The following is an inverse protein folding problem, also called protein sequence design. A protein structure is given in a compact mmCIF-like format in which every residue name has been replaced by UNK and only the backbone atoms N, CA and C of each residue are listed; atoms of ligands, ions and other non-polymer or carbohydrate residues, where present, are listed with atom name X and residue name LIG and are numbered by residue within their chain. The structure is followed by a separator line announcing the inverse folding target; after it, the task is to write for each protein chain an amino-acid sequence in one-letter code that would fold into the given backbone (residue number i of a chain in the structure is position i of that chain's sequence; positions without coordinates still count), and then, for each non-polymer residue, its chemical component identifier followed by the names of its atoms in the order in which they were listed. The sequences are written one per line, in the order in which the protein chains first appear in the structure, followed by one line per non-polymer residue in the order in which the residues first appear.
data_IF_381764838317
#
_entry.id   IF_381764838317
#
_cell.length_a   1.000
_cell.length_b   1.000
_cell.length_c   1.000
_cell.angle_alpha   90.00
_cell.angle_beta   90.00
_cell.angle_gamma   90.00
#
_symmetry.space_group_name_H-M   'P 1'
#
loop_
_entity.id
_entity.type
_entity.pdbx_description
1 polymer ?
#
# COMPACT_ATOMS: atom_id res chain seq x y z
N UNK A 1 -59.12 -4.42 -13.00
CA UNK A 1 -58.17 -3.20 -12.64
C UNK A 1 -57.16 -4.02 -11.84
N UNK A 2 -56.38 -4.84 -12.00
CA UNK A 2 -55.36 -5.09 -11.25
C UNK A 2 -54.42 -4.44 -10.66
N UNK A 3 -54.02 -4.22 -9.65
CA UNK A 3 -52.92 -3.49 -9.52
C UNK A 3 -51.55 -4.42 -9.56
N UNK A 4 -50.89 -3.87 -10.86
CA UNK A 4 -49.49 -4.39 -10.84
C UNK A 4 -48.58 -4.15 -9.25
N UNK A 5 -48.15 -4.26 -8.50
CA UNK A 5 -47.72 -5.02 -7.91
C UNK A 5 -45.96 -4.95 -8.06
N UNK A 6 -45.49 -3.75 -8.24
CA UNK A 6 -44.19 -3.94 -8.19
C UNK A 6 -43.29 -4.85 -7.40
N UNK A 7 -42.73 -5.67 -7.84
CA UNK A 7 -41.98 -6.81 -6.53
C UNK A 7 -40.68 -5.83 -6.18
N UNK A 8 -40.84 -5.61 -4.93
CA UNK A 8 -39.74 -5.10 -4.58
C UNK A 8 -38.60 -5.89 -4.30
N UNK A 9 -37.43 -6.32 -5.20
CA UNK A 9 -36.39 -7.39 -5.43
C UNK A 9 -36.04 -7.85 -4.38
N UNK A 10 -35.79 -8.61 -2.97
CA UNK A 10 -35.10 -9.43 -2.35
C UNK A 10 -33.96 -8.38 -2.05
N UNK A 11 -33.56 -7.95 -0.74
CA UNK A 11 -32.57 -7.85 0.00
C UNK A 11 -31.07 -7.87 -0.26
N UNK A 12 -31.38 -9.62 -0.60
CA UNK A 12 -30.47 -10.59 -1.45
C UNK A 12 -29.47 -9.88 -2.47
N UNK A 13 -30.34 -8.96 -3.32
CA UNK A 13 -30.04 -8.85 -4.98
C UNK A 13 -29.53 -7.61 -4.75
N UNK A 14 -28.90 -6.80 -3.74
CA UNK A 14 -28.74 -5.39 -3.88
C UNK A 14 -27.08 -5.62 -3.35
N UNK A 15 -25.94 -5.10 -4.43
CA UNK A 15 -24.94 -4.60 -4.75
C UNK A 15 -24.57 -4.17 -3.34
N UNK A 16 -23.63 -5.06 -2.45
CA UNK A 16 -22.98 -4.46 -1.81
C UNK A 16 -21.57 -3.18 -1.49
N UNK A 17 -21.71 -2.24 -1.34
CA UNK A 17 -20.76 -1.07 -0.80
C UNK A 17 -19.37 -1.97 -0.74
N UNK A 18 -18.59 -1.10 -0.67
CA UNK A 18 -16.92 -1.18 0.05
C UNK A 18 -16.83 -0.15 0.52
N UNK A 19 -15.90 -0.02 1.36
CA UNK A 19 -15.58 1.50 2.21
C UNK A 19 -14.34 1.52 2.06
N UNK A 20 -13.20 2.32 1.88
CA UNK A 20 -12.18 2.57 1.82
C UNK A 20 -11.64 3.76 2.56
N UNK A 21 -10.75 3.40 3.41
CA UNK A 21 -10.58 4.62 4.09
C UNK A 21 -9.54 5.25 3.73
N UNK A 22 -9.21 6.22 3.88
CA UNK A 22 -8.46 7.66 3.35
C UNK A 22 -6.99 7.08 4.31
N UNK A 23 -5.63 7.45 2.94
CA UNK A 23 -4.39 7.10 3.69
C UNK A 23 -3.71 7.69 2.32
N UNK A 24 -3.82 6.94 1.52
CA UNK A 24 -3.06 7.13 0.32
C UNK A 24 -4.21 7.36 -0.95
N UNK A 25 -4.45 8.45 -1.05
CA UNK A 25 -5.26 8.81 -2.50
C UNK A 25 -5.18 8.00 -4.12
N UNK A 26 -3.82 7.32 -4.58
CA UNK A 26 -3.57 6.55 -5.44
C UNK A 26 -3.98 4.98 -4.91
N UNK A 27 -3.66 4.68 -3.60
CA UNK A 27 -3.99 3.28 -3.71
C UNK A 27 -5.79 3.26 -3.65
N UNK A 28 -6.68 4.14 -2.78
CA UNK A 28 -8.34 4.76 -2.76
C UNK A 28 -8.48 4.97 -4.35
N UNK A 29 -7.67 5.13 -5.27
CA UNK A 29 -8.33 5.50 -6.76
C UNK A 29 -8.43 4.15 -7.38
N UNK A 30 -7.04 2.94 -7.46
CA UNK A 30 -6.69 2.23 -7.74
C UNK A 30 -7.92 1.19 -7.14
N UNK A 31 -8.36 1.14 -6.44
CA UNK A 31 -9.17 0.43 -5.43
C UNK A 31 -10.41 0.79 -6.59
N UNK A 32 -11.13 2.18 -6.45
CA UNK A 32 -11.97 2.44 -6.64
C UNK A 32 -12.36 2.42 -8.08
N UNK A 33 -11.37 2.48 -8.98
CA UNK A 33 -11.30 1.88 -10.48
C UNK A 33 -11.13 0.40 -10.64
N UNK A 34 -10.64 -0.61 -10.05
CA UNK A 34 -10.75 -1.50 -9.80
C UNK A 34 -12.26 -2.44 -9.70
N UNK A 35 -13.07 -1.65 -9.03
CA UNK A 35 -14.39 -2.13 -8.09
C UNK A 35 -14.89 -1.74 -8.57
N UNK A 36 -15.13 -0.47 -9.38
CA UNK A 36 -15.92 0.76 -10.45
C UNK A 36 -16.65 -0.44 -11.81
N UNK A 37 -15.07 -0.47 -12.14
CA UNK A 37 -15.56 -1.47 -13.50
C UNK A 37 -16.54 -2.64 -13.46
N UNK A 38 -17.21 -2.94 -12.35
CA UNK A 38 -17.69 -3.93 -12.13
C UNK A 38 -19.22 -3.62 -11.69
N UNK A 39 -19.05 -2.14 -11.55
CA UNK A 39 -20.50 -1.50 -11.31
C UNK A 39 -20.64 -1.94 -9.26
N UNK A 40 -19.56 -2.09 -8.88
CA UNK A 40 -19.35 -2.34 -7.00
C UNK A 40 -19.49 -0.47 -6.79
N UNK A 41 -20.49 -0.31 -5.60
CA UNK A 41 -20.41 0.64 -5.08
C UNK A 41 -18.96 1.63 -4.34
N UNK A 42 -18.11 2.30 -4.17
CA UNK A 42 -17.14 2.74 -3.15
C UNK A 42 -17.18 3.54 -2.64
N UNK A 43 -17.83 3.89 -1.74
CA UNK A 43 -17.37 4.91 -0.37
C UNK A 43 -16.33 5.29 0.10
N UNK A 44 -15.87 6.39 0.05
CA UNK A 44 -14.56 7.21 0.45
C UNK A 44 -14.33 7.50 2.02
N UNK A 45 -14.00 7.20 2.73
CA UNK A 45 -13.71 7.88 4.28
C UNK A 45 -12.62 8.78 4.13
N UNK A 46 -12.68 10.15 3.80
CA UNK A 46 -11.81 11.20 3.96
C UNK A 46 -12.04 11.39 5.21
N UNK A 47 -10.72 11.59 5.82
CA UNK A 47 -9.81 12.19 6.99
C UNK A 47 -9.82 13.33 7.14
N UNK A 48 -10.50 14.20 6.30
CA UNK A 48 -10.28 15.73 6.01
C UNK A 48 -11.35 16.20 5.74
N UNK A 49 -11.67 17.42 5.73
CA UNK A 49 -12.92 18.21 5.28
C UNK A 49 -12.63 18.55 3.65
N UNK A 50 -11.47 18.52 3.23
CA UNK A 50 -11.33 18.42 1.98
C UNK A 50 -11.60 17.17 1.31
N UNK A 51 -12.12 16.81 0.16
CA UNK A 51 -12.23 15.90 -0.84
C UNK A 51 -10.61 15.86 -0.97
N UNK A 52 -10.49 14.65 -1.16
CA UNK A 52 -8.90 14.04 -1.64
C UNK A 52 -9.45 13.55 -2.92
N UNK A 53 -7.92 13.62 -3.78
CA UNK A 53 -8.43 13.87 -4.98
C UNK A 53 -8.77 12.31 -5.94
N UNK A 54 -8.77 11.58 -4.90
CA UNK A 54 -9.31 9.98 -5.31
C UNK A 54 -11.14 10.37 -5.10
N UNK A 55 -11.98 11.61 -4.80
CA UNK A 55 -12.83 11.42 -4.84
C UNK A 55 -13.82 12.05 -5.89
N UNK A 56 -12.87 12.57 -7.04
CA UNK A 56 -13.39 13.04 -8.37
C UNK A 56 -13.47 12.21 -9.23
N UNK A 57 -12.98 11.01 -9.09
CA UNK A 57 -13.11 9.63 -9.85
C UNK A 57 -15.05 9.51 -9.94
N UNK A 58 -15.33 8.90 -11.22
CA UNK A 58 -16.57 8.64 -11.38
C UNK A 58 -16.67 6.96 -10.84
N UNK A 59 -16.09 6.80 -10.26
CA UNK A 59 -15.98 5.08 -9.61
C UNK A 59 -16.12 5.70 -8.14
N UNK A 60 -15.83 6.80 -7.71
CA UNK A 60 -16.64 7.18 -6.03
C UNK A 60 -18.06 7.36 -6.23
N UNK A 61 -18.73 6.67 -5.10
CA UNK A 61 -19.86 6.57 -4.76
C UNK A 61 -20.15 8.08 -4.52
N UNK A 62 -19.73 8.37 -3.38
CA UNK A 62 -20.00 9.46 -2.35
C UNK A 62 -18.61 9.39 -1.63
N UNK A 63 -18.42 10.37 -1.07
CA UNK A 63 -16.89 10.57 0.07
C UNK A 63 -17.49 11.16 1.13
N UNK A 64 -17.16 10.30 2.63
CA UNK A 64 -17.83 11.05 3.77
C UNK A 64 -16.72 11.38 4.27
N UNK A 65 -16.67 12.30 4.97
CA UNK A 65 -16.15 12.82 6.25
C UNK A 65 -16.16 12.64 7.67
N UNK A 66 -14.96 11.92 7.75
CA UNK A 66 -14.54 11.09 9.30
C UNK A 66 -13.28 11.86 10.43
N UNK A 67 -13.55 11.97 11.27
CA UNK A 67 -12.26 12.81 11.97
C UNK A 67 -10.81 11.89 11.73
N UNK A 68 -9.89 12.81 11.66
CA UNK A 68 -8.54 12.23 11.87
C UNK A 68 -8.47 11.52 12.92
N UNK A 69 -7.66 10.22 12.94
CA UNK A 69 -7.20 9.70 13.68
C UNK A 69 -6.18 9.68 14.60
N UNK A 70 -5.32 10.78 13.51
CA UNK A 70 -3.98 11.53 14.13
C UNK A 70 -4.28 12.51 15.24
N UNK A 71 -5.15 13.10 15.33
CA UNK A 71 -5.67 14.20 15.61
C UNK A 71 -7.06 13.97 17.11
N UNK A 72 -7.75 13.22 16.28
CA UNK A 72 -9.17 12.58 17.63
C UNK A 72 -9.62 11.57 17.26
N UNK A 73 -8.41 10.11 17.94
CA UNK A 73 -8.70 8.21 17.66
C UNK A 73 -10.16 8.32 17.68
N UNK A 74 -10.34 8.69 19.24
CA UNK A 74 -11.92 7.83 19.38
C UNK A 74 -13.12 8.69 18.75
N UNK A 75 -12.89 9.61 18.49
CA UNK A 75 -14.10 10.83 17.54
C UNK A 75 -13.87 10.10 16.12
N UNK A 76 -12.65 9.47 15.85
CA UNK A 76 -12.58 8.08 14.30
C UNK A 76 -13.30 7.23 14.70
N UNK A 77 -13.13 6.58 15.70
CA UNK A 77 -13.62 5.13 15.91
C UNK A 77 -15.27 5.35 15.95
N UNK A 78 -15.66 6.13 17.43
CA UNK A 78 -17.16 6.15 17.32
C UNK A 78 -17.80 7.00 15.43
N UNK A 79 -17.34 7.94 14.77
CA UNK A 79 -17.71 8.20 13.59
C UNK A 79 -18.08 6.77 12.49
N UNK A 80 -16.47 5.85 12.34
CA UNK A 80 -16.77 5.08 11.92
C UNK A 80 -17.47 3.66 12.09
N UNK A 81 -17.93 3.44 13.44
CA UNK A 81 -18.88 2.33 14.14
C UNK A 81 -19.90 2.75 13.43
N UNK A 82 -20.48 4.09 14.00
CA UNK A 82 -22.13 4.85 13.74
C UNK A 82 -22.13 4.56 12.07
N UNK A 83 -21.25 4.82 11.12
CA UNK A 83 -21.55 4.78 9.88
C UNK A 83 -21.53 3.23 9.37
N UNK A 84 -20.75 2.49 9.63
CA UNK A 84 -20.95 0.53 10.01
C UNK A 84 -22.17 0.27 10.18
N UNK A 85 -22.37 0.85 11.01
CA UNK A 85 -23.94 0.03 11.94
C UNK A 85 -25.05 0.03 10.92
N UNK A 86 -24.81 2.06 9.97
CA UNK A 86 -25.94 1.78 9.52
C UNK A 86 -26.03 1.53 7.91
N UNK A 87 -24.58 1.19 8.02
CA UNK A 87 -24.02 0.38 6.75
C UNK A 87 -24.71 -0.80 6.56
N UNK A 88 -24.70 -1.62 7.62
CA UNK A 88 -24.81 -3.47 8.11
C UNK A 88 -26.38 -3.48 8.04
N UNK A 89 -27.19 -2.52 8.60
CA UNK A 89 -28.44 -2.10 8.85
C UNK A 89 -29.18 -2.05 7.15
N UNK A 90 -29.05 -1.11 6.53
CA UNK A 90 -29.42 -0.58 5.44
C UNK A 90 -29.31 -2.49 4.29
N UNK A 91 -27.83 -3.05 4.17
CA UNK A 91 -27.15 -3.95 3.77
C UNK A 91 -27.51 -5.14 4.18
N UNK A 92 -27.92 -5.29 5.12
CA UNK A 92 -28.34 -6.88 5.84
C UNK A 92 -26.66 -7.57 6.34
N UNK A 93 -25.81 -6.70 5.87
CA UNK A 93 -24.33 -7.52 5.73
C UNK A 93 -23.00 -6.69 6.76
N UNK A 94 -21.58 -7.27 6.68
CA UNK A 94 -20.65 -6.53 7.25
C UNK A 94 -20.30 -5.95 5.65
N UNK A 95 -19.96 -5.26 5.78
CA UNK A 95 -19.51 -4.05 5.18
C UNK A 95 -17.24 -4.23 4.81
N UNK A 96 -17.15 -4.68 3.60
CA UNK A 96 -15.74 -4.93 3.43
C UNK A 96 -15.17 -3.68 3.25
N UNK A 97 -13.99 -3.61 4.27
CA UNK A 97 -13.60 -2.13 4.20
C UNK A 97 -11.44 -2.57 3.72
N UNK A 98 -11.42 -1.40 3.01
CA UNK A 98 -9.76 -1.69 2.95
C UNK A 98 -9.29 -0.36 3.54
N UNK A 99 -8.37 -0.23 4.42
CA UNK A 99 -7.42 0.52 4.71
C UNK A 99 -6.46 0.47 3.46
N UNK A 100 -6.00 1.67 3.24
CA UNK A 100 -4.78 2.18 2.26
C UNK A 100 -3.76 2.75 2.83
N UNK A 101 -3.40 2.41 4.27
CA UNK A 101 -1.79 3.15 4.62
C UNK A 101 -1.78 2.06 6.19
N UNK A 102 -0.26 1.74 6.97
CA UNK A 102 -0.47 1.21 7.32
C UNK A 102 -0.80 1.52 9.36
N UNK A 103 -0.60 2.90 8.91
CA UNK A 103 -1.65 3.26 10.28
C UNK A 103 -3.12 2.96 10.47
N UNK A 104 -4.08 3.25 9.33
CA UNK A 104 -5.51 2.80 9.32
C UNK A 104 -5.38 1.53 9.56
N UNK A 105 -4.61 0.48 9.31
CA UNK A 105 -4.39 -0.94 9.28
C UNK A 105 -4.28 -1.16 10.30
N UNK A 106 -3.23 -0.56 10.75
CA UNK A 106 -3.03 -0.96 12.74
C UNK A 106 -4.07 -0.48 13.74
N UNK A 107 -4.26 0.86 13.67
CA UNK A 107 -5.64 1.23 14.55
C UNK A 107 -6.59 0.26 14.48
N UNK A 108 -7.57 -0.56 12.82
CA UNK A 108 -8.39 -1.38 12.47
C UNK A 108 -8.06 -2.65 13.43
N UNK A 109 -6.23 -2.99 13.34
CA UNK A 109 -6.56 -4.15 14.22
C UNK A 109 -6.14 -4.34 15.89
N UNK A 110 -6.07 -3.00 16.57
CA UNK A 110 -6.04 -2.70 17.69
C UNK A 110 -7.32 -2.58 18.51
N UNK A 111 -8.60 -2.76 17.43
CA UNK A 111 -9.76 -1.90 17.56
C UNK A 111 -10.91 -3.01 17.41
N UNK A 112 -10.05 -4.51 16.70
CA UNK A 112 -11.10 -5.29 15.85
C UNK A 112 -12.14 -5.76 16.32
N UNK A 113 -12.11 -5.99 17.55
CA UNK A 113 -13.45 -6.30 18.12
C UNK A 113 -14.53 -5.52 18.17
N UNK A 114 -14.38 -4.18 18.02
CA UNK A 114 -15.57 -3.18 17.97
C UNK A 114 -16.00 -3.42 16.30
N UNK A 115 -14.57 -3.30 15.30
CA UNK A 115 -15.06 -2.80 14.22
C UNK A 115 -15.79 -4.30 13.41
N UNK A 116 -15.14 -5.48 14.00
CA UNK A 116 -15.73 -6.39 12.94
C UNK A 116 -17.34 -6.95 13.25
N UNK A 117 -18.00 -6.30 14.11
CA UNK A 117 -19.46 -6.17 13.83
C UNK A 117 -20.35 -5.34 12.56
N UNK A 118 -19.60 -4.78 12.04
CA UNK A 118 -20.27 -4.24 11.14
C UNK A 118 -18.97 -4.25 9.99
N UNK A 119 -17.83 -4.46 10.12
CA UNK A 119 -16.92 -4.85 9.11
C UNK A 119 -16.07 -6.20 8.58
N UNK A 120 -15.94 -6.47 7.08
CA UNK A 120 -14.87 -7.31 6.80
C UNK A 120 -13.88 -6.53 6.73
N UNK A 121 -12.71 -6.89 7.45
CA UNK A 121 -11.60 -6.38 7.40
C UNK A 121 -10.60 -7.49 6.41
N UNK A 122 -9.56 -6.96 5.67
CA UNK A 122 -8.78 -7.65 5.05
C UNK A 122 -7.89 -8.42 6.36
N UNK A 123 -7.65 -9.76 5.82
CA UNK A 123 -6.72 -10.62 6.90
C UNK A 123 -7.79 -11.13 8.17
N UNK A 124 -8.99 -10.84 8.03
CA UNK A 124 -9.84 -11.37 9.03
C UNK A 124 -10.16 -12.78 8.98
N UNK A 125 -9.19 -12.91 10.21
CA UNK A 125 -9.45 -14.22 10.92
C UNK A 125 -9.42 -14.32 12.34
N UNK A 126 -8.19 -13.31 13.12
CA UNK A 126 -8.05 -13.41 14.42
C UNK A 126 -6.83 -11.83 14.51
N UNK A 127 -7.41 -10.90 15.39
CA UNK A 127 -6.72 -9.83 15.73
C UNK A 127 -5.82 -9.71 16.09
N UNK A 128 -4.68 -10.92 16.65
CA UNK A 128 -3.25 -10.83 16.95
C UNK A 128 -2.56 -10.65 15.54
N UNK A 129 -3.04 -11.70 14.52
CA UNK A 129 -2.16 -11.98 13.27
C UNK A 129 -1.90 -10.54 12.17
N UNK A 130 -2.98 -10.02 12.43
CA UNK A 130 -3.28 -8.72 11.59
C UNK A 130 -1.65 -7.60 12.12
N UNK A 131 -1.69 -7.39 13.74
CA UNK A 131 -0.52 -6.76 14.02
C UNK A 131 0.51 -7.54 13.80
N UNK A 132 0.79 -8.54 13.73
CA UNK A 132 1.81 -9.24 13.44
C UNK A 132 2.89 -9.20 11.96
N UNK A 133 1.19 -9.00 11.01
CA UNK A 133 2.14 -8.74 9.79
C UNK A 133 2.44 -7.17 9.56
N UNK A 134 1.78 -6.47 10.18
CA UNK A 134 1.94 -4.97 9.93
C UNK A 134 3.07 -4.44 11.00
N UNK A 135 4.08 -5.29 11.76
CA UNK A 135 4.72 -4.95 12.53
C UNK A 135 6.40 -5.75 12.37
N UNK A 136 7.25 -5.00 11.53
CA UNK A 136 8.45 -5.47 10.90
C UNK A 136 9.15 -6.88 12.02
N UNK A 137 9.38 -6.48 13.00
CA UNK A 137 9.83 -7.21 14.05
C UNK A 137 9.12 -8.49 14.22
N UNK A 138 7.31 -8.28 14.20
CA UNK A 138 6.83 -9.36 14.63
C UNK A 138 6.66 -10.87 13.27
N UNK A 139 6.69 -9.67 12.06
CA UNK A 139 6.70 -10.52 10.48
C UNK A 139 8.54 -11.35 10.33
N UNK A 140 9.22 -10.64 10.91
CA UNK A 140 10.82 -11.38 10.46
C UNK A 140 10.58 -12.30 11.56
N UNK A 141 10.56 -12.18 13.04
CA UNK A 141 10.86 -13.29 13.81
C UNK A 141 9.60 -14.16 14.08
N UNK A 142 8.48 -14.51 13.42
CA UNK A 142 7.81 -15.25 12.82
C UNK A 142 8.77 -15.63 12.09
N UNK A 143 9.28 -15.47 10.76
CA UNK A 143 9.74 -16.18 9.50
C UNK A 143 10.82 -17.02 10.30
N UNK A 144 12.19 -16.08 11.17
CA UNK A 144 13.34 -16.89 11.28
C UNK A 144 12.98 -17.70 12.32
N UNK A 145 11.78 -18.67 12.49
CA UNK A 145 11.21 -19.28 13.31
C UNK A 145 10.96 -20.82 12.18
N UNK A 146 10.94 -19.96 11.05
CA UNK A 146 10.38 -21.43 10.10
C UNK A 146 11.75 -21.66 9.27
N UNK A 147 11.84 -22.47 8.10
CA UNK A 147 12.16 -23.05 6.93
C UNK A 147 12.09 -21.36 6.22
N UNK A 148 11.49 -20.66 6.11
CA UNK A 148 11.83 -18.85 5.62
C UNK A 148 13.44 -18.33 5.83
N UNK A 149 13.53 -18.57 7.09
CA UNK A 149 14.82 -18.10 7.94
C UNK A 149 16.11 -17.58 6.76
N UNK A 150 16.24 -18.78 5.78
CA UNK A 150 17.37 -18.73 4.83
C UNK A 150 17.13 -17.53 4.21
N UNK A 151 15.78 -17.41 3.67
CA UNK A 151 14.99 -16.48 3.20
C UNK A 151 15.13 -14.89 3.00
N UNK A 152 15.66 -14.61 3.87
CA UNK A 152 15.53 -13.32 5.42
C UNK A 152 17.09 -12.72 5.10
N UNK A 153 17.45 -11.37 4.74
CA UNK A 153 19.03 -11.09 5.38
C UNK A 153 19.16 -11.37 6.52
N UNK A 154 20.36 -10.77 7.35
CA UNK A 154 20.93 -11.07 8.43
C UNK A 154 19.90 -9.84 8.99
N UNK A 155 18.72 -10.01 10.38
CA UNK A 155 17.90 -9.78 10.58
C UNK A 155 18.07 -9.86 12.51
N UNK A 156 18.00 -8.58 13.44
CA UNK A 156 18.47 -8.09 14.28
C UNK A 156 17.08 -6.94 14.91
N UNK A 157 17.26 -7.72 16.36
CA UNK A 157 15.89 -6.34 16.59
C UNK A 157 16.36 -5.95 17.61
N UNK A 158 16.14 -4.44 18.03
CA UNK A 158 16.70 -3.57 19.04
C UNK A 158 15.30 -2.91 19.58
N UNK A 159 14.87 -3.29 21.20
CA UNK A 159 13.66 -2.60 21.81
C UNK A 159 14.02 -2.02 22.99
N UNK A 160 15.32 -2.24 23.46
CA UNK A 160 15.99 -1.91 24.45
C UNK A 160 17.12 -1.71 24.44
N UNK A 161 17.95 -1.02 25.22
CA UNK A 161 19.31 -0.88 25.34
C UNK A 161 20.52 -1.83 25.13
N UNK A 162 19.95 -2.68 25.94
CA UNK A 162 20.93 -4.07 26.24
C UNK A 162 21.13 -4.43 25.05
N UNK A 163 19.95 -4.23 24.51
CA UNK A 163 20.26 -5.44 22.68
C UNK A 163 21.34 -4.51 21.79
N UNK A 164 21.76 -3.35 22.14
CA UNK A 164 22.85 -2.68 21.24
C UNK A 164 24.09 -3.70 21.10
N UNK A 165 24.69 -4.28 22.21
CA UNK A 165 26.17 -4.63 22.28
C UNK A 165 26.09 -5.92 21.35
N UNK A 166 25.08 -6.66 21.97
CA UNK A 166 24.66 -7.78 20.95
C UNK A 166 24.47 -7.90 19.17
N UNK A 167 24.11 -6.25 18.98
CA UNK A 167 23.59 -6.08 17.93
C UNK A 167 25.12 -5.80 16.99
N UNK A 168 25.68 -4.89 17.69
CA UNK A 168 27.33 -4.24 17.10
C UNK A 168 27.86 -5.42 16.96
N UNK A 169 27.90 -7.04 17.52
CA UNK A 169 29.04 -7.74 17.35
C UNK A 169 28.42 -8.52 16.19
N UNK A 170 27.04 -8.71 16.05
CA UNK A 170 26.48 -9.86 15.22
C UNK A 170 25.97 -9.59 13.68
N UNK A 171 26.28 -7.80 13.48
CA UNK A 171 25.55 -7.14 12.62
C UNK A 171 26.41 -7.36 11.50
N UNK A 172 26.66 -7.16 10.22
CA UNK A 172 27.39 -7.07 9.09
C UNK A 172 27.37 -5.36 8.79
N UNK A 173 28.54 -5.18 8.43
CA UNK A 173 28.13 -3.62 7.76
C UNK A 173 28.83 -3.38 5.65
N UNK A 174 27.99 -2.68 5.37
CA UNK A 174 27.03 -1.48 5.75
C UNK A 174 25.44 -2.18 6.33
N UNK A 175 24.79 -1.48 7.13
CA UNK A 175 23.65 -2.04 7.72
C UNK A 175 22.87 -1.00 7.29
N UNK A 176 21.42 -1.18 7.58
CA UNK A 176 19.95 -0.73 7.73
C UNK A 176 19.83 -0.12 9.13
N UNK A 177 18.93 0.63 9.63
CA UNK A 177 18.06 0.58 10.85
C UNK A 177 16.81 1.01 10.27
N UNK A 178 15.35 0.30 10.35
CA UNK A 178 14.32 0.60 10.34
C UNK A 178 12.91 0.71 11.07
N UNK A 179 12.60 0.94 11.85
CA UNK A 179 11.18 1.50 12.49
C UNK A 179 10.43 0.12 12.32
N UNK A 180 9.98 -0.67 13.45
CA UNK A 180 9.68 -1.61 12.86
C UNK A 180 8.07 -1.67 12.89
N UNK A 181 7.63 0.20 13.68
CA UNK A 181 6.12 0.32 13.05
C UNK A 181 6.30 1.55 12.10
N UNK A 182 5.31 2.01 11.33
CA UNK A 182 4.88 3.39 10.54
C UNK A 182 4.75 4.00 11.53
N UNK A 183 5.87 5.00 12.51
CA UNK A 183 5.11 5.78 13.96
C UNK A 183 4.07 6.44 12.68
N UNK A 184 3.24 6.76 13.45
CA UNK A 184 1.92 7.56 13.12
C UNK A 184 2.04 9.00 12.87
N UNK A 185 3.41 9.55 13.42
CA UNK A 185 3.83 11.07 13.63
C UNK A 185 4.97 10.87 12.46
N UNK A 186 5.54 9.65 11.62
CA UNK A 186 6.18 9.76 10.88
C UNK A 186 7.40 10.38 11.41
N UNK A 187 7.93 10.55 12.71
CA UNK A 187 9.03 11.28 13.53
C UNK A 187 10.25 10.74 12.80
N UNK A 188 10.58 8.85 12.54
CA UNK A 188 12.34 8.82 11.92
C UNK A 188 11.69 9.07 10.32
N UNK A 189 10.96 9.10 9.45
CA UNK A 189 10.68 9.87 8.05
C UNK A 189 11.26 11.13 7.75
N UNK A 190 10.08 12.09 9.02
CA UNK A 190 10.65 13.16 9.21
C UNK A 190 12.37 14.09 9.55
N UNK A 191 13.27 12.69 10.53
CA UNK A 191 14.72 13.05 10.49
C UNK A 191 15.26 12.98 9.65
N UNK A 192 15.00 11.50 8.78
CA UNK A 192 16.12 11.03 7.94
C UNK A 192 15.92 11.28 6.70
N UNK A 193 14.25 11.44 6.01
CA UNK A 193 13.71 12.09 5.14
C UNK A 193 13.63 10.34 4.47
N UNK A 194 13.88 9.55 4.80
CA UNK A 194 13.79 8.24 4.25
C UNK A 194 13.12 7.08 5.23
N UNK A 195 12.79 5.75 4.51
CA UNK A 195 12.20 5.08 5.64
C UNK A 195 12.93 4.41 5.94
N UNK A 196 14.69 4.19 5.89
CA UNK A 196 15.31 3.12 6.49
C UNK A 196 16.69 4.54 6.45
N UNK A 197 17.72 4.08 7.49
CA UNK A 197 18.92 4.59 7.77
C UNK A 197 19.91 3.74 7.37
N UNK A 198 21.13 4.12 6.87
CA UNK A 198 21.98 3.26 6.13
C UNK A 198 23.42 3.68 7.75
N UNK A 199 24.03 2.32 7.99
CA UNK A 199 25.05 2.83 8.90
C UNK A 199 26.13 2.24 8.30
N UNK A 200 27.30 2.94 8.46
CA UNK A 200 28.69 2.02 7.71
C UNK A 200 29.87 1.92 9.07
N UNK A 201 29.26 2.11 10.56
CA UNK A 201 30.42 1.37 11.27
C UNK A 201 29.33 1.12 12.50
N UNK A 202 30.18 1.02 13.17
CA UNK A 202 29.72 0.41 15.24
C UNK A 202 29.31 1.73 15.33
N UNK A 203 29.78 2.78 15.49
CA UNK A 203 29.92 4.06 16.52
C UNK A 203 29.38 4.70 15.88
N UNK A 204 28.49 4.92 14.95
CA UNK A 204 27.38 5.49 14.02
C UNK A 204 26.00 4.32 14.66
N UNK A 205 26.30 3.29 14.39
CA UNK A 205 25.30 2.07 14.98
C UNK A 205 24.98 2.49 16.31
N UNK A 206 25.50 2.27 17.18
CA UNK A 206 25.60 2.75 18.51
C UNK A 206 24.38 4.13 18.63
N UNK A 207 25.39 4.98 18.25
CA UNK A 207 24.70 6.34 18.61
C UNK A 207 23.25 6.51 18.44
N UNK A 208 23.25 6.14 16.56
CA UNK A 208 21.46 6.07 16.07
C UNK A 208 20.79 5.21 17.11
N UNK A 209 20.98 3.70 17.14
CA UNK A 209 19.82 2.87 17.80
C UNK A 209 19.81 3.50 19.53
N UNK A 210 20.87 4.10 20.23
CA UNK A 210 20.35 4.86 21.12
C UNK A 210 19.48 6.36 21.05
N UNK A 211 19.82 6.90 20.26
CA UNK A 211 19.16 8.31 20.19
C UNK A 211 17.49 7.72 19.39
N UNK A 212 17.25 6.74 18.71
CA UNK A 212 16.17 6.20 18.05
C UNK A 212 15.16 5.28 19.11
N UNK A 213 16.04 4.82 20.27
CA UNK A 213 15.54 4.14 21.55
C UNK A 213 14.92 5.65 22.53
N UNK A 214 15.55 6.00 22.57
CA UNK A 214 14.84 7.47 23.60
C UNK A 214 13.91 8.08 23.12
N UNK A 215 13.94 8.26 21.66
CA UNK A 215 12.59 8.71 20.91
C UNK A 215 11.01 7.32 21.33
N UNK A 216 11.63 6.26 21.72
CA UNK A 216 10.23 5.24 22.14
C UNK A 216 10.72 4.25 20.97
N UNK A 217 11.08 4.24 19.89
CA UNK A 217 10.99 3.55 18.63
C UNK A 217 11.36 2.23 19.05
N UNK A 218 10.74 1.17 18.21
CA UNK A 218 11.33 -0.34 18.19
C UNK A 218 11.74 0.00 17.12
N UNK A 219 13.19 -1.45 16.75
CA UNK A 219 14.12 -1.24 15.97
C UNK A 219 14.19 -2.68 15.45
N UNK A 220 13.76 -2.34 13.76
CA UNK A 220 14.70 -3.39 13.43
C UNK A 220 16.30 -3.48 12.40
N UNK A 221 17.49 -3.94 12.72
CA UNK A 221 18.61 -3.64 12.26
C UNK A 221 19.12 -5.04 11.00
N UNK A 222 19.29 -5.09 10.11
CA UNK A 222 19.35 -5.57 8.62
C UNK A 222 20.28 -5.11 8.27
N UNK A 223 21.11 -6.39 7.51
CA UNK A 223 22.67 -5.98 6.64
C UNK A 223 22.05 -5.71 5.52
N UNK A 224 22.92 -4.80 4.98
CA UNK A 224 22.80 -4.15 3.62
C UNK A 224 22.60 -5.24 2.05
N UNK A 225 21.42 -5.71 1.67
CA UNK A 225 22.04 -6.90 1.00
C UNK A 225 22.15 -6.16 -0.55
N UNK A 226 22.05 -5.23 -0.89
CA UNK A 226 22.00 -4.63 -2.37
C UNK A 226 22.14 -3.07 -2.03
N UNK A 227 23.25 -2.07 -2.25
CA UNK A 227 23.59 -0.70 -2.36
C UNK A 227 23.04 -0.35 -3.55
N UNK A 228 22.74 -1.31 -4.46
CA UNK A 228 22.34 -0.84 -6.21
C UNK A 228 21.35 -0.47 -6.51
N UNK A 229 20.36 0.39 -6.26
CA UNK A 229 18.61 0.89 -7.08
C UNK A 229 19.01 -0.16 -7.93
N UNK A 230 17.35 -0.52 -8.60
CA UNK A 230 16.47 -1.41 -9.46
C UNK A 230 17.26 -2.81 -9.41
N UNK A 231 17.28 -3.00 -8.20
CA UNK A 231 17.80 -4.74 -8.10
C UNK A 231 16.20 -5.07 -6.93
N UNK A 232 15.85 -4.05 -6.61
CA UNK A 232 13.73 -4.63 -6.34
C UNK A 232 13.25 -5.07 -7.20
N UNK A 233 12.23 -6.23 -6.04
CA UNK A 233 11.73 -6.85 -6.51
C UNK A 233 9.92 -6.81 -6.08
N UNK A 234 9.01 -6.55 -6.92
CA UNK A 234 7.84 -6.76 -5.84
C UNK A 234 7.21 -7.90 -6.40
N UNK A 235 6.60 -8.90 -5.24
CA UNK A 235 5.59 -9.87 -5.76
C UNK A 235 4.20 -9.40 -4.99
N UNK A 236 3.20 -8.90 -6.30
CA UNK A 236 1.94 -8.75 -6.12
C UNK A 236 1.13 -10.05 -6.11
N UNK A 237 -0.04 -10.25 -4.68
CA UNK A 237 -1.05 -10.93 -4.82
C UNK A 237 -1.73 -11.31 -4.09
N UNK A 238 -2.46 -12.53 -3.53
CA UNK A 238 -3.60 -12.94 -3.13
C UNK A 238 -3.66 -14.24 -2.59
N UNK A 239 -3.53 -14.40 -1.20
CA UNK A 239 -4.09 -15.72 -0.64
C UNK A 239 -5.16 -16.01 -0.15
N UNK A 240 -6.36 -17.10 -0.90
CA UNK A 240 -7.58 -17.27 -0.59
C UNK A 240 -7.89 -18.11 1.04
N UNK A 241 -8.99 -18.02 1.60
CA UNK A 241 -8.96 -18.19 2.78
C UNK A 241 -8.83 -19.96 2.38
N UNK A 242 -9.00 -20.52 1.15
CA UNK A 242 -8.86 -21.86 0.89
C UNK A 242 -7.45 -22.00 0.70
N UNK A 243 -6.45 -20.96 0.73
CA UNK A 243 -5.16 -21.19 0.67
C UNK A 243 -4.55 -21.08 -0.49
N UNK A 244 -5.25 -20.91 -1.86
CA UNK A 244 -4.96 -20.75 -2.92
C UNK A 244 -4.08 -19.36 -3.04
N UNK A 245 -3.26 -19.40 -3.92
CA UNK A 245 -1.93 -18.54 -4.18
C UNK A 245 -2.36 -17.91 -5.72
N UNK A 246 -2.29 -16.57 -5.82
CA UNK A 246 -2.55 -15.49 -7.32
C UNK A 246 -1.38 -14.83 -7.15
N UNK A 247 -0.91 -14.36 -7.70
CA UNK A 247 0.14 -13.54 -7.86
C UNK A 247 1.01 -13.65 -9.21
N UNK A 248 1.67 -11.83 -8.56
CA UNK A 248 2.37 -11.97 -10.18
C UNK A 248 3.79 -10.50 -9.75
N UNK A 249 4.91 -11.21 -10.73
CA UNK A 249 6.25 -9.92 -10.32
C UNK A 249 6.48 -8.84 -11.39
N UNK A 250 6.90 -8.10 -10.31
CA UNK A 250 7.14 -6.82 -10.88
C UNK A 250 9.07 -5.89 -10.32
N UNK A 251 9.58 -5.47 -11.40
CA UNK A 251 10.94 -5.10 -10.70
C UNK A 251 10.64 -3.26 -10.32
N UNK A 252 11.12 -3.00 -9.99
CA UNK A 252 11.04 -1.27 -9.21
C UNK A 252 12.47 -1.07 -10.09
N UNK A 253 12.32 -0.09 -11.17
CA UNK A 253 13.53 0.77 -12.22
C UNK A 253 13.64 1.80 -11.12
N UNK A 254 12.58 2.38 -10.88
CA UNK A 254 13.33 3.87 -10.37
C UNK A 254 12.69 3.87 -8.69
N UNK A 255 12.80 5.00 -7.80
CA UNK A 255 12.56 5.03 -6.35
C UNK A 255 13.12 6.81 -6.09
N UNK A 256 11.96 7.12 -5.75
CA UNK A 256 11.89 8.41 -4.94
C UNK A 256 12.18 8.58 -3.58
N UNK A 257 13.08 9.22 -2.53
CA UNK A 257 14.12 8.99 -3.19
C UNK A 257 15.07 7.69 -3.67
N UNK A 258 16.15 7.50 -4.02
CA UNK A 258 16.79 6.73 -4.79
C UNK A 258 16.90 4.82 -3.92
N UNK A 259 17.22 5.23 -2.53
CA UNK A 259 17.11 4.25 -1.61
C UNK A 259 16.49 4.94 -0.46
N UNK A 260 15.55 3.47 0.49
CA UNK A 260 14.56 4.13 0.91
C UNK A 260 13.30 4.40 0.82
N UNK A 261 13.15 4.84 -0.75
CA UNK A 261 12.29 5.76 -1.10
C UNK A 261 11.01 5.13 -1.75
N UNK A 262 9.80 5.51 -2.22
CA UNK A 262 8.64 5.32 -3.03
C UNK A 262 8.97 4.94 -4.31
N UNK A 263 8.65 3.59 -4.95
CA UNK A 263 8.92 3.62 -6.05
C UNK A 263 7.75 4.47 -7.14
N UNK A 264 8.80 4.87 -8.20
CA UNK A 264 7.72 5.76 -8.94
C UNK A 264 7.87 5.69 -10.55
N UNK A 265 8.54 4.89 -11.00
CA UNK A 265 8.94 3.87 -12.01
C UNK A 265 8.87 2.40 -12.16
N UNK A 266 7.79 0.81 -12.03
CA UNK A 266 7.79 0.09 -12.28
C UNK A 266 7.33 -1.14 -13.71
N UNK A 267 7.97 -2.05 -13.45
CA UNK A 267 7.85 -2.76 -15.24
C UNK A 267 7.47 -4.20 -14.34
N UNK A 268 6.40 -4.76 -14.84
CA UNK A 268 5.80 -6.10 -14.51
C UNK A 268 6.61 -7.52 -15.31
N UNK A 269 7.28 -7.74 -14.61
CA UNK A 269 8.55 -8.39 -15.10
C UNK A 269 8.20 -10.29 -14.26
N UNK A 270 8.14 -10.81 -14.86
CA UNK A 270 8.10 -12.47 -14.44
C UNK A 270 9.86 -13.04 -13.67
N UNK A 271 9.89 -13.19 -12.46
CA UNK A 271 10.73 -13.69 -12.03
C UNK A 271 10.41 -14.97 -10.91
N UNK A 272 9.95 -15.86 -11.44
CA UNK A 272 9.93 -17.56 -10.95
C UNK A 272 10.59 -17.74 -9.79
N UNK A 273 11.81 -17.50 -9.01
CA UNK A 273 13.04 -17.56 -8.30
C UNK A 273 11.92 -17.61 -7.00
N UNK A 274 11.46 -16.16 -7.22
CA UNK A 274 10.71 -15.83 -5.90
C UNK A 274 9.33 -16.30 -5.39
N UNK A 275 8.53 -16.91 -6.29
CA UNK A 275 7.38 -17.91 -5.93
C UNK A 275 7.64 -18.86 -5.09
N UNK A 276 8.63 -19.64 -4.86
CA UNK A 276 8.66 -20.38 -3.67
C UNK A 276 8.79 -20.11 -2.39
N UNK A 277 9.32 -18.84 -2.33
CA UNK A 277 9.70 -18.26 -0.97
C UNK A 277 8.29 -17.91 -0.73
N UNK A 278 7.50 -16.86 -1.37
CA UNK A 278 5.96 -15.99 -1.13
C UNK A 278 5.44 -17.88 -1.18
N UNK A 279 5.42 -18.54 -1.45
CA UNK A 279 3.96 -19.89 -0.95
C UNK A 279 5.05 -20.10 0.32
N UNK A 280 5.89 -20.58 0.66
CA UNK A 280 6.35 -20.51 1.78
C UNK A 280 6.38 -19.31 3.39
N UNK A 281 6.10 -18.41 2.90
CA UNK A 281 6.07 -17.31 3.61
C UNK A 281 4.79 -17.13 4.27
N UNK A 282 3.98 -17.21 3.34
CA UNK A 282 2.50 -16.81 3.76
C UNK A 282 1.60 -18.72 3.74
N UNK A 283 2.70 -19.79 3.76
CA UNK A 283 2.02 -20.80 4.43
C UNK A 283 2.48 -20.52 6.44
N UNK A 284 3.57 -20.26 5.97
CA UNK A 284 3.92 -19.78 7.50
C UNK A 284 3.24 -18.96 8.57
N UNK A 285 2.91 -17.58 7.81
CA UNK A 285 2.09 -16.49 8.73
C UNK A 285 0.58 -17.29 8.64
N UNK A 286 0.39 -18.22 8.12
CA UNK A 286 -1.62 -18.72 8.22
C UNK A 286 -1.97 -17.20 7.09
N UNK A 287 -1.19 -16.51 6.78
CA UNK A 287 -2.15 -14.87 6.18
C UNK A 287 -3.12 -15.29 5.32
N UNK A 288 -4.43 -14.63 5.01
CA UNK A 288 -4.52 -14.78 3.81
C UNK A 288 -5.52 -13.29 3.33
N UNK A 289 -5.66 -13.01 1.84
CA UNK A 289 -6.12 -11.38 1.75
C UNK A 289 -4.83 -10.26 0.87
N UNK A 290 -4.82 -10.22 0.35
CA UNK A 290 -4.28 -9.13 -0.04
C UNK A 290 -2.87 -8.78 0.13
N UNK A 291 -1.74 -8.71 -0.64
CA UNK A 291 -0.69 -8.42 0.06
C UNK A 291 0.75 -8.58 -0.97
N UNK A 292 1.87 -7.50 -0.74
CA UNK A 292 3.01 -7.18 -1.31
C UNK A 292 4.01 -7.75 -0.31
N UNK A 293 4.76 -8.61 -1.02
CA UNK A 293 6.34 -8.86 -0.77
C UNK A 293 7.13 -8.21 -1.54
N UNK A 294 8.25 -7.88 -0.96
CA UNK A 294 9.34 -6.87 -1.53
C UNK A 294 10.35 -7.56 -1.23
N UNK A 295 11.20 -7.65 -2.44
CA UNK A 295 12.82 -8.64 -2.32
C UNK A 295 13.93 -7.95 -2.78
N UNK A 296 15.04 -7.88 -2.27
CA UNK A 296 16.21 -7.71 -2.54
C UNK A 296 17.30 -8.90 -3.40
N UNK A 297 17.71 -8.54 -4.95
CA UNK A 297 18.35 -9.48 -5.41
C UNK A 297 20.11 -9.87 -4.58
N UNK A 298 20.54 -10.43 -3.45
CA UNK A 298 21.87 -10.99 -2.80
C UNK A 298 22.51 -10.58 -4.16
N UNK A 299 23.71 -10.05 -4.79
CA UNK A 299 24.59 -10.38 -5.89
C UNK A 299 25.43 -11.45 -5.76
N UNK A 300 25.55 -11.40 -4.16
CA UNK A 300 26.80 -12.31 -3.97
C UNK A 300 26.80 -13.36 -3.68
N UNK A 301 25.52 -13.91 -3.48
CA UNK A 301 24.81 -15.53 -3.11
C UNK A 301 23.82 -15.62 -5.05
N UNK A 302 23.75 -14.67 -5.47
CA UNK A 302 22.52 -14.82 -6.53
C UNK A 302 21.53 -15.63 -5.75
N UNK A 303 20.88 -15.06 -4.34
CA UNK A 303 19.53 -15.05 -3.93
C UNK A 303 19.12 -14.15 -3.63
N UNK A 304 17.11 -14.13 -3.69
CA UNK A 304 16.46 -13.15 -3.67
C UNK A 304 16.56 -13.73 -1.78
N UNK A 305 16.24 -12.19 -1.37
CA UNK A 305 16.22 -12.45 0.07
C UNK A 305 14.69 -11.32 0.29
N UNK A 306 13.61 -11.87 1.33
CA UNK A 306 12.58 -10.95 1.49
C UNK A 306 12.86 -9.79 2.70
N UNK A 307 12.69 -8.40 2.14
CA UNK A 307 12.96 -7.60 2.77
C UNK A 307 11.96 -6.32 3.34
N UNK A 308 10.87 -6.60 2.63
CA UNK A 308 9.37 -5.89 3.27
C UNK A 308 8.05 -6.65 2.76
N UNK A 309 7.11 -6.61 3.54
CA UNK A 309 5.68 -7.49 3.69
C UNK A 309 4.56 -6.51 4.10
N UNK A 310 3.67 -6.22 3.16
CA UNK A 310 2.76 -5.36 3.29
C UNK A 310 1.56 -5.66 3.11
N UNK A 311 0.94 -6.64 4.21
CA UNK A 311 -0.92 -6.99 4.11
C UNK A 311 -1.57 -6.03 3.90
N UNK A 312 -1.83 -5.52 2.80
CA UNK A 312 -2.46 -4.34 2.38
C UNK A 312 -2.28 -3.72 1.20
N UNK A 313 -3.44 -3.22 0.41
CA UNK A 313 -3.22 -2.55 -0.85
C UNK A 313 -2.31 -1.76 -0.34
N UNK A 314 -1.28 -1.26 -1.63
CA UNK A 314 -0.35 -0.82 -2.20
C UNK A 314 -0.30 0.45 -2.94
N UNK A 315 0.73 1.39 -3.32
CA UNK A 315 0.57 1.83 -4.02
C UNK A 315 0.46 1.79 -5.82
N UNK A 316 1.41 0.71 -6.48
CA UNK A 316 0.95 0.53 -7.22
C UNK A 316 0.07 -0.69 -7.78
N UNK A 317 -0.97 -0.95 -6.89
CA UNK A 317 -2.03 -2.03 -6.97
C UNK A 317 -3.04 -1.93 -8.54
N UNK A 318 -2.85 -0.34 -9.14
CA UNK A 318 -3.42 -0.20 -10.51
C UNK A 318 -2.86 -1.43 -11.11
N UNK A 319 -1.62 -1.47 -11.26
CA UNK A 319 -0.74 -2.23 -12.47
C UNK A 319 -0.83 -3.77 -12.43
N UNK A 320 -1.19 -4.61 -11.22
CA UNK A 320 -1.93 -5.50 -10.79
C UNK A 320 -3.25 -5.78 -11.43
N UNK A 321 -4.01 -4.86 -11.67
CA UNK A 321 -5.11 -4.53 -12.07
C UNK A 321 -5.44 -5.05 -13.58
N UNK A 322 -4.57 -3.74 -14.21
CA UNK A 322 -4.50 -3.89 -15.71
C UNK A 322 -3.79 -4.96 -16.16
N UNK A 323 -2.86 -5.66 -15.29
CA UNK A 323 -2.35 -6.78 -15.79
C UNK A 323 -3.15 -8.13 -16.10
N UNK A 324 -4.40 -8.00 -15.16
CA UNK A 324 -5.05 -9.03 -15.16
C UNK A 324 -5.61 -9.59 -13.56
N UNK A 325 -4.90 -9.06 -12.51
CA UNK A 325 -5.00 -9.77 -11.51
C UNK A 325 -5.39 -8.44 -10.32
N UNK A 326 -7.03 -8.06 -10.95
CA UNK A 326 -7.93 -7.48 -9.77
C UNK A 326 -8.00 -8.17 -8.89
N UNK A 327 -6.95 -7.64 -7.77
CA UNK A 327 -6.89 -7.81 -6.61
C UNK A 327 -7.97 -7.41 -5.28
N UNK A 328 -8.53 -6.44 -5.71
CA UNK A 328 -9.53 -5.73 -4.91
C UNK A 328 -10.70 -6.49 -4.74
N UNK A 329 -11.23 -6.76 -6.50
CA UNK A 329 -12.34 -7.86 -7.00
C UNK A 329 -12.81 -9.15 -6.55
N UNK A 330 -11.35 -9.75 -6.44
CA UNK A 330 -11.18 -11.04 -6.09
C UNK A 330 -11.19 -11.09 -4.49
N UNK A 331 -10.80 -9.92 -3.83
CA UNK A 331 -11.31 -10.11 -2.57
C UNK A 331 -12.83 -9.77 -2.11
N UNK A 332 -13.69 -8.88 -3.24
CA UNK A 332 -14.94 -9.08 -3.15
C UNK A 332 -15.66 -10.29 -3.26
N UNK A 333 -15.23 -10.95 -4.42
CA UNK A 333 -16.06 -12.07 -4.79
C UNK A 333 -15.80 -13.19 -3.94
N UNK A 334 -14.67 -13.75 -3.01
CA UNK A 334 -14.82 -14.58 -2.20
C UNK A 334 -15.26 -13.80 -0.87
N UNK A 335 -14.94 -12.71 -0.41
CA UNK A 335 -16.43 -12.40 0.70
C UNK A 335 -17.73 -12.33 0.60
N UNK A 336 -18.35 -12.11 -0.27
CA UNK A 336 -20.02 -11.97 -1.09
C UNK A 336 -20.03 -13.18 -1.38
N UNK A 337 -19.76 -13.38 -2.55
CA UNK A 337 -19.90 -14.59 -3.35
C UNK A 337 -19.45 -16.04 -2.96
N UNK A 338 -18.61 -16.13 -1.90
CA UNK A 338 -17.75 -17.39 -2.03
C UNK A 338 -17.24 -17.85 -3.29
N UNK A 339 -16.84 -17.05 -4.03
CA UNK A 339 -16.42 -17.49 -5.40
C UNK A 339 -15.08 -17.16 -5.52
N UNK A 340 -14.10 -17.52 -5.93
CA UNK A 340 -12.72 -16.96 -6.10
C UNK A 340 -12.70 -16.83 -7.53
N UNK A 341 -12.46 -16.22 -8.79
CA UNK A 341 -12.43 -16.39 -10.10
C UNK A 341 -10.94 -16.59 -10.04
N UNK A 342 -10.53 -17.48 -11.06
CA UNK A 342 -9.21 -17.24 -11.74
C UNK A 342 -8.69 -16.15 -12.30
N UNK A 343 -7.26 -15.60 -12.09
CA UNK A 343 -7.03 -14.26 -12.83
C UNK A 343 -6.37 -14.53 -14.23
N UNK A 344 -7.00 -14.41 -14.84
CA UNK A 344 -5.92 -14.29 -16.16
C UNK A 344 -4.98 -13.04 -16.73
N UNK A 345 -3.70 -13.53 -15.88
CA UNK A 345 -2.21 -12.53 -16.09
C UNK A 345 -1.75 -13.11 -17.62
N UNK A 346 -1.53 -11.95 -18.50
CA UNK A 346 -0.68 -12.23 -19.99
C UNK A 346 0.49 -12.23 -19.34
N UNK A 347 1.57 -13.55 -19.39
CA UNK A 347 2.44 -13.63 -18.34
C UNK A 347 3.75 -12.92 -19.61
N UNK A 348 3.40 -12.79 -20.81
CA UNK A 348 4.37 -11.91 -21.99
C UNK A 348 4.10 -10.63 -22.37
N UNK A 349 3.04 -9.91 -21.85
CA UNK A 349 2.68 -8.56 -21.62
C UNK A 349 3.93 -7.88 -20.53
N UNK A 350 4.47 -6.49 -21.19
CA UNK A 350 5.61 -5.68 -20.63
C UNK A 350 4.73 -4.72 -20.03
N UNK A 351 3.46 -4.55 -19.08
CA UNK A 351 3.07 -3.55 -18.77
C UNK A 351 3.74 -2.80 -17.81
N UNK A 352 4.04 -1.29 -17.32
CA UNK A 352 5.05 -0.59 -16.97
C UNK A 352 3.69 0.65 -16.45
N UNK A 353 4.28 0.63 -14.58
CA UNK A 353 3.37 1.78 -14.26
C UNK A 353 4.10 2.92 -13.50
N UNK A 354 3.93 3.80 -13.97
CA UNK A 354 4.24 5.27 -14.20
C UNK A 354 3.32 6.79 -13.07
N UNK A 355 4.19 6.56 -11.90
CA UNK A 355 3.96 8.10 -11.10
C UNK A 355 5.20 9.27 -11.89
N UNK A 356 4.25 9.67 -13.07
CA UNK A 356 4.58 10.53 -13.73
C UNK A 356 5.41 11.89 -13.44
N UNK A 357 5.12 12.48 -12.38
CA UNK A 357 5.62 13.86 -11.82
C UNK A 357 6.66 13.26 -11.23
N UNK A 358 6.11 12.37 -10.03
CA UNK A 358 7.27 11.81 -9.40
C UNK A 358 8.82 11.30 -10.02
N UNK A 359 8.51 10.44 -10.68
CA UNK A 359 9.27 9.74 -11.26
C UNK A 359 10.13 10.81 -12.55
N UNK A 360 9.51 12.07 -13.37
CA UNK A 360 9.88 13.14 -14.24
C UNK A 360 11.13 13.48 -13.15
N UNK A 361 10.54 13.93 -11.97
CA UNK A 361 11.62 14.62 -10.50
C UNK A 361 12.77 13.88 -10.16
N UNK A 362 12.73 12.65 -10.20
CA UNK A 362 13.58 11.80 -9.76
C UNK A 362 14.69 11.76 -11.05
N UNK A 363 14.06 10.86 -12.32
CA UNK A 363 14.88 10.88 -13.53
C UNK A 363 15.22 12.67 -14.02
N UNK A 364 14.62 13.36 -13.74
CA UNK A 364 15.28 14.32 -14.80
C UNK A 364 15.88 15.46 -13.94
N UNK A 365 14.97 15.63 -12.91
CA UNK A 365 15.63 16.95 -12.33
C UNK A 365 16.90 16.77 -11.44
N UNK A 366 17.00 15.46 -10.20
CA UNK A 366 17.26 15.48 -9.27
C UNK A 366 18.76 14.44 -9.81
N UNK A 367 18.68 13.75 -10.86
CA UNK A 367 19.66 13.21 -11.19
C UNK A 367 20.49 14.22 -12.02
N UNK A 368 21.74 14.61 -11.82
CA UNK A 368 22.51 15.51 -12.46
C UNK A 368 23.82 15.05 -13.59
N UNK A 369 23.99 13.67 -13.69
CA UNK A 369 24.87 12.74 -13.77
C UNK A 369 25.23 13.40 -15.77
N UNK A 370 23.95 13.79 -16.30
CA UNK A 370 23.99 13.63 -17.94
C UNK A 370 22.91 15.09 -18.31
N UNK A 371 23.16 15.93 -19.67
CA UNK A 371 22.69 16.83 -19.68
C UNK A 371 21.48 16.78 -20.02
N UNK A 372 20.78 17.47 -19.59
CA UNK A 372 19.15 17.30 -19.34
C UNK A 372 18.24 16.95 -20.50
N UNK A 373 18.44 17.67 -21.71
CA UNK A 373 18.01 16.94 -22.81
C UNK A 373 18.21 15.90 -23.27
N UNK A 374 18.98 15.11 -22.65
CA UNK A 374 19.77 13.70 -23.07
C UNK A 374 19.14 12.63 -21.80
N UNK A 375 18.64 13.41 -20.60
CA UNK A 375 17.99 12.91 -19.74
C UNK A 375 16.27 12.55 -19.75
N UNK A 376 15.83 13.81 -20.75
CA UNK A 376 14.96 13.52 -21.09
C UNK A 376 14.44 12.64 -22.13
N UNK A 377 15.49 12.58 -23.57
CA UNK A 377 14.80 11.97 -24.71
C UNK A 377 15.39 10.05 -23.70
N UNK A 378 16.00 9.89 -23.08
CA UNK A 378 15.94 8.48 -22.69
C UNK A 378 14.97 8.06 -21.45
N UNK A 379 14.23 9.41 -20.77
CA UNK A 379 13.29 8.93 -20.16
C UNK A 379 11.64 8.85 -21.29
N UNK A 380 11.81 9.79 -21.76
CA UNK A 380 10.50 10.00 -22.56
C UNK A 380 10.07 8.52 -23.16
N UNK A 381 10.59 7.49 -24.08
CA UNK A 381 10.18 6.42 -24.52
C UNK A 381 9.87 5.35 -23.25
N UNK A 382 10.12 5.38 -22.12
CA UNK A 382 10.39 4.41 -21.13
C UNK A 382 8.90 4.90 -20.24
N UNK A 383 8.23 5.88 -20.42
CA UNK A 383 6.75 6.62 -19.91
C UNK A 383 6.03 6.43 -21.27
N UNK A 384 6.12 6.00 -22.22
CA UNK A 384 5.01 6.02 -23.08
C UNK A 384 4.90 4.91 -23.69
N UNK A 385 4.05 4.11 -24.37
CA UNK A 385 3.75 2.65 -24.56
C UNK A 385 2.47 2.29 -23.82
N UNK A 386 2.75 1.12 -23.37
CA UNK A 386 1.92 -0.01 -22.33
C UNK A 386 2.16 0.25 -20.58
N UNK A 387 1.46 1.89 -20.76
CA UNK A 387 1.88 2.31 -18.99
C UNK A 387 0.11 2.54 -18.71
N UNK A 388 0.33 2.00 -17.12
CA UNK A 388 -0.55 2.62 -16.39
C UNK A 388 0.07 3.89 -15.46
N UNK A 389 -0.95 4.70 -15.61
CA UNK A 389 -0.20 5.92 -15.08
C UNK A 389 -0.89 6.19 -13.28
N UNK A 390 -0.59 6.43 -12.54
CA UNK A 390 -0.54 5.82 -11.42
C UNK A 390 -2.50 7.20 -11.16
N UNK A 391 -1.95 8.32 -11.74
CA UNK A 391 -3.33 9.00 -11.81
C UNK A 391 -3.96 9.44 -12.77
N UNK A 392 -3.77 9.45 -13.98
CA UNK A 392 -4.19 9.72 -15.03
C UNK A 392 -4.30 8.48 -15.27
N UNK A 393 -6.25 8.02 -16.30
CA UNK A 393 -6.76 7.28 -17.09
C UNK A 393 -8.18 8.02 -18.05
N UNK A 394 -7.81 7.26 -18.64
CA UNK A 394 -8.99 8.04 -20.11
C UNK A 394 -10.28 7.77 -19.60
N UNK A 395 -10.07 6.13 -18.98
CA UNK A 395 -11.57 6.05 -18.93
C UNK A 395 -11.87 6.51 -17.36
N UNK A 396 -11.16 7.60 -16.47
CA UNK A 396 -11.69 8.34 -15.39
C UNK A 396 -11.05 9.57 -15.84
N UNK A 397 -11.44 10.76 -16.27
CA UNK A 397 -10.83 12.11 -16.65
C UNK A 397 -11.32 12.95 -15.54
N UNK A 398 -12.18 12.86 -14.51
CA UNK A 398 -12.47 13.63 -13.47
C UNK A 398 -10.93 13.77 -12.61
N UNK A 399 -10.29 12.93 -11.66
CA UNK A 399 -8.90 12.65 -11.25
C UNK A 399 -7.85 13.88 -11.78
N UNK A 400 -8.08 13.36 -13.35
CA UNK A 400 -7.23 14.03 -14.25
C UNK A 400 -7.43 15.54 -14.44
N UNK A 401 -8.00 16.10 -14.96
CA UNK A 401 -8.74 17.56 -14.59
C UNK A 401 -8.36 18.24 -13.28
N UNK A 402 -9.09 17.75 -12.24
CA UNK A 402 -8.97 18.05 -10.66
C UNK A 402 -7.32 18.27 -10.63
N UNK A 403 -6.68 17.35 -10.96
CA UNK A 403 -4.84 17.47 -10.91
C UNK A 403 -4.46 18.45 -11.33
N UNK A 404 -4.37 18.16 -12.92
CA UNK A 404 -3.44 19.48 -13.36
C UNK A 404 -4.23 20.59 -13.59
N UNK A 405 -5.71 20.99 -13.60
CA UNK A 405 -6.15 22.44 -13.15
C UNK A 405 -6.12 22.50 -11.77
N UNK A 406 -5.46 21.75 -11.23
CA UNK A 406 -5.33 22.23 -9.90
C UNK A 406 -6.87 22.87 -9.04
N UNK A 407 -7.72 22.33 -9.27
CA UNK A 407 -9.27 22.92 -8.97
C UNK A 407 -8.76 24.11 -9.25
N UNK A 408 -10.71 24.69 -9.91
CA UNK A 408 -10.24 26.50 -10.29
C UNK A 408 -9.66 27.57 -9.27
N UNK A 409 -9.63 27.09 -8.02
CA UNK A 409 -9.21 28.08 -7.05
C UNK A 409 -7.85 28.24 -6.96
N UNK A 410 -6.66 26.89 -7.67
CA UNK A 410 -5.37 27.16 -7.44
C UNK A 410 -5.37 28.03 -8.84
N UNK A 411 -5.54 28.05 -9.77
CA UNK A 411 -5.68 28.47 -11.27
C UNK A 411 -5.91 29.73 -11.14
N UNK A 412 -6.89 30.00 -10.67
CA UNK A 412 -7.29 31.92 -10.12
C UNK A 412 -6.53 32.53 -8.91
N UNK A 413 -5.60 31.70 -8.36
CA UNK A 413 -4.67 32.08 -7.36
C UNK A 413 -3.26 32.35 -8.03
N UNK A 414 -2.83 32.08 -9.36
CA UNK A 414 -2.02 32.11 -9.66
C UNK A 414 -2.17 32.93 -11.41
N UNK A 415 -3.39 33.18 -11.35
CA UNK A 415 -3.46 34.42 -12.14
C UNK A 415 -4.69 35.74 -11.84
N UNK A 416 -3.86 35.62 -10.56
CA UNK A 416 -4.20 36.79 -9.22
C UNK A 416 -5.87 37.03 -9.23
N UNK A 417 -6.58 36.22 -9.38
CA UNK A 417 -7.92 36.19 -8.97
C UNK A 417 -8.40 35.67 -8.41
N UNK A 418 -9.14 36.81 -6.74
CA UNK A 418 -9.40 35.49 -5.78
C UNK A 418 -10.98 35.52 -5.95
N UNK A 419 -11.45 34.41 -6.06
CA UNK A 419 -12.71 33.91 -5.76
C UNK A 419 -13.50 33.96 -4.07
N UNK A 420 -14.24 35.64 -4.77
CA UNK A 420 -15.16 36.08 -3.57
C UNK A 420 -16.43 36.02 -3.89
N UNK A 421 -16.52 35.74 -5.27
CA UNK A 421 -17.78 35.99 -6.25
C UNK A 421 -18.63 34.73 -6.32
N UNK A 422 -18.84 33.58 -5.26
CA UNK A 422 -19.85 32.90 -6.06
C UNK A 422 -20.42 31.74 -4.42
N UNK A 423 -20.51 32.40 -3.46
CA UNK A 423 -21.23 31.70 -2.19
C UNK A 423 -22.91 32.90 -1.99
N UNK A 424 -23.79 32.21 -2.68
CA UNK A 424 -24.98 32.57 -2.40
C UNK A 424 -26.09 31.12 -2.72
#
# INVERSE_FOLDING_TARGET
LEKDEVEIPACSELVKPVLVLQGSYLVELAIARSLGRYNIPVFLLSRDQKKPPSSFSKFVKDTIFNPDPLIDKDAFIRSLLGFGEKLKEKYQRRILLFPTDDGTLLLLARNFDLFKKYFVILNDPQEKEILRFSQKIYFFQTLQKTSCANFLPLTLFCEREEDIESIKKNITFPCIIKPSEKDINFSFHKKYNSKILVVENKDDLEKELTGLLSEKHKLVVQELVNPKPGKEVSWYGYRSKSGEIFGMTARQKRKSPQMGGTATFIEKKEIPQVHPYVHQALKSLSFWGICEMEFMLDERKKEYKIVEFNPRCWLQLSLATEAGLNLPYLTYQEVYKNVLPKPIIDKKRRIKWVWVKEDFLSAIIKDRNEAFLKRLFKWLPQVLGDCVYAIHSFSDLGVTFQRILGGPERLLKKFGFSLHLWRD
#
